data_IF_840108586644
#
_entry.id   IF_840108586644
#
_cell.length_a   1.000
_cell.length_b   1.000
_cell.length_c   1.000
_cell.angle_alpha   90.00
_cell.angle_beta   90.00
_cell.angle_gamma   90.00
#
_symmetry.space_group_name_H-M   'P 1'
#
loop_
_entity.id
_entity.type
_entity.pdbx_description
1 polymer ?
#
# COMPACT_ATOMS: atom_id res chain seq x y z
N UNK A 1 -18.81 6.88 -20.00
CA UNK A 1 -17.35 7.48 -18.97
C UNK A 1 -16.21 6.22 -19.51
N UNK A 2 -15.29 6.64 -19.84
CA UNK A 2 -14.09 5.75 -20.04
C UNK A 2 -13.67 5.48 -18.25
N UNK A 3 -13.26 4.06 -18.39
CA UNK A 3 -12.52 3.52 -17.16
C UNK A 3 -11.16 3.86 -16.85
N UNK A 4 -10.93 3.95 -15.76
CA UNK A 4 -9.65 4.38 -15.63
C UNK A 4 -9.35 3.44 -14.04
N UNK A 5 -8.08 3.64 -13.60
CA UNK A 5 -7.33 3.76 -12.09
C UNK A 5 -6.54 4.57 -11.83
N UNK A 6 -7.29 5.32 -10.59
CA UNK A 6 -6.65 6.25 -9.97
C UNK A 6 -5.16 5.91 -8.72
N UNK A 7 -4.39 6.13 -9.45
CA UNK A 7 -3.14 6.05 -8.62
C UNK A 7 -2.68 7.05 -7.49
N UNK A 8 -1.17 7.27 -6.81
CA UNK A 8 -1.26 8.10 -6.35
C UNK A 8 -0.68 9.22 -7.00
N UNK A 9 -0.21 8.66 -8.28
CA UNK A 9 0.60 9.67 -9.20
C UNK A 9 0.11 9.84 -10.31
N UNK A 10 -1.42 10.09 -10.14
CA UNK A 10 -2.62 9.93 -11.52
C UNK A 10 -3.26 9.07 -12.22
N UNK A 11 -4.39 9.22 -12.88
CA UNK A 11 -4.89 8.37 -13.90
C UNK A 11 -4.19 6.90 -14.61
N UNK A 12 -4.50 5.94 -14.64
CA UNK A 12 -3.56 5.05 -15.18
C UNK A 12 -4.43 3.92 -16.46
N UNK A 13 -4.48 3.71 -17.60
CA UNK A 13 -5.04 2.46 -18.16
C UNK A 13 -5.24 0.98 -17.31
N UNK A 14 -6.88 0.89 -17.09
CA UNK A 14 -6.63 -0.40 -16.05
C UNK A 14 -6.08 -1.43 -17.10
N UNK A 15 -5.83 -1.50 -18.23
CA UNK A 15 -5.20 -2.75 -19.56
C UNK A 15 -3.47 -2.43 -19.07
N UNK A 16 -2.92 -1.92 -18.43
CA UNK A 16 -1.45 -1.04 -17.62
C UNK A 16 -1.13 -1.65 -16.50
N UNK A 17 -2.41 -2.13 -15.57
CA UNK A 17 -1.59 -2.19 -14.58
C UNK A 17 -1.11 -3.67 -13.68
N UNK A 18 -1.09 -4.85 -14.27
CA UNK A 18 -0.26 -5.87 -14.94
C UNK A 18 -0.81 -6.90 -14.04
N UNK A 19 -0.16 -7.91 -13.15
CA UNK A 19 0.35 -8.27 -11.91
C UNK A 19 -0.02 -7.57 -10.81
N UNK A 20 -1.25 -7.47 -9.64
CA UNK A 20 -1.81 -6.53 -8.83
C UNK A 20 -2.09 -7.29 -7.45
N UNK A 21 -1.50 -6.87 -6.43
CA UNK A 21 -1.82 -7.06 -5.10
C UNK A 21 -3.06 -6.19 -4.81
N UNK A 22 -4.53 -6.88 -4.51
CA UNK A 22 -5.61 -5.90 -4.57
C UNK A 22 -5.59 -5.41 -3.12
N UNK A 23 -5.16 -5.95 -2.27
CA UNK A 23 -5.21 -5.69 -0.86
C UNK A 23 -4.00 -5.89 0.09
N UNK A 24 -3.18 -4.69 0.42
CA UNK A 24 -2.24 -4.91 1.24
C UNK A 24 -1.98 -3.15 2.05
N UNK A 25 -1.50 -3.35 2.76
CA UNK A 25 -0.99 -2.13 3.57
C UNK A 25 1.09 -2.31 3.79
N UNK A 26 1.14 -0.65 3.04
CA UNK A 26 2.91 -0.74 2.80
C UNK A 26 3.10 -0.75 4.05
N UNK A 27 2.15 0.55 5.29
CA UNK A 27 2.31 0.82 6.47
C UNK A 27 1.38 0.16 7.24
N UNK A 28 1.12 0.17 8.31
CA UNK A 28 0.07 0.19 9.19
C UNK A 28 0.37 0.42 10.85
N UNK A 29 -0.66 0.81 11.43
CA UNK A 29 -0.80 1.05 12.54
C UNK A 29 -1.72 0.83 13.36
N UNK A 30 -2.70 -0.13 13.89
CA UNK A 30 -3.25 -0.65 14.62
C UNK A 30 -4.14 -0.14 15.91
N UNK A 31 -5.00 -0.10 16.59
CA UNK A 31 -5.02 0.15 18.24
C UNK A 31 -4.36 -1.64 18.48
N UNK A 32 -4.05 -1.18 19.65
CA UNK A 32 -3.70 -2.38 21.04
C UNK A 32 -4.86 -3.12 21.59
N UNK A 33 -4.93 -4.24 21.13
CA UNK A 33 -5.84 -5.15 22.08
C UNK A 33 -6.77 -4.74 23.45
N UNK A 34 -5.44 -4.53 24.23
CA UNK A 34 -5.57 -4.23 25.41
C UNK A 34 -6.12 -2.54 25.66
N UNK A 35 -6.72 -1.75 24.65
CA UNK A 35 -7.24 -0.84 24.10
C UNK A 35 -5.98 0.50 24.78
N UNK A 36 -5.17 0.16 24.94
CA UNK A 36 -4.25 1.60 25.66
C UNK A 36 -3.14 1.68 24.74
N UNK A 37 -3.20 2.13 23.53
CA UNK A 37 -2.06 2.89 22.47
C UNK A 37 -2.24 1.66 20.96
N UNK A 38 -1.05 1.91 20.51
CA UNK A 38 -1.06 1.58 19.27
C UNK A 38 0.16 0.20 18.95
N UNK A 39 -0.15 -0.89 18.37
CA UNK A 39 0.94 -1.78 17.60
C UNK A 39 0.64 -1.35 16.36
N UNK A 40 2.02 -1.26 15.88
CA UNK A 40 2.17 -0.80 14.08
C UNK A 40 3.80 -1.37 13.49
N UNK A 41 4.01 -1.66 12.48
CA UNK A 41 5.20 -1.37 11.54
C UNK A 41 5.80 -0.82 12.03
N UNK A 42 7.23 -0.94 12.02
CA UNK A 42 8.34 0.05 12.24
C UNK A 42 8.26 0.65 10.92
N UNK A 43 8.50 2.26 11.09
CA UNK A 43 8.29 3.02 9.78
C UNK A 43 9.49 2.82 9.01
N UNK A 44 10.39 1.81 8.92
CA UNK A 44 11.52 1.70 8.62
C UNK A 44 11.21 1.78 6.80
N UNK A 45 11.20 2.57 5.78
CA UNK A 45 10.96 3.62 4.78
C UNK A 45 12.64 2.15 3.80
N UNK A 46 13.51 2.01 4.63
CA UNK A 46 14.50 1.70 3.54
C UNK A 46 13.67 -0.15 3.25
N UNK A 47 13.35 -0.52 4.57
CA UNK A 47 12.89 -1.95 4.72
C UNK A 47 11.31 -2.12 3.56
N UNK A 48 10.76 -1.28 3.86
CA UNK A 48 9.35 -1.23 2.87
C UNK A 48 9.76 -1.32 1.50
N UNK A 49 10.82 0.05 1.21
CA UNK A 49 11.22 -0.48 -0.14
C UNK A 49 11.93 -1.67 -0.70
N UNK A 50 12.72 -2.20 0.16
CA UNK A 50 13.46 -3.85 -0.11
C UNK A 50 12.26 -4.65 -0.42
N UNK A 51 10.96 -4.90 0.47
CA UNK A 51 10.07 -5.56 0.18
C UNK A 51 8.73 -5.18 -1.48
N UNK A 52 8.88 -3.91 -0.84
CA UNK A 52 8.25 -3.43 -2.50
C UNK A 52 8.99 -4.01 -3.74
N UNK A 53 10.26 -3.73 -3.91
CA UNK A 53 11.15 -4.27 -4.69
C UNK A 53 11.23 -5.60 -4.57
N UNK A 54 11.63 -6.46 -3.53
CA UNK A 54 10.73 -7.70 -3.68
C UNK A 54 9.94 -8.28 -4.79
N UNK A 55 8.40 -7.90 -4.79
CA UNK A 55 7.51 -7.85 -5.52
C UNK A 55 7.54 -7.52 -6.55
N UNK A 56 8.17 -5.66 -7.10
CA UNK A 56 8.49 -6.17 -8.29
C UNK A 56 9.28 -6.98 -9.69
N UNK A 57 10.78 -7.44 -7.89
CA UNK A 57 11.24 -8.38 -8.53
C UNK A 57 10.77 -9.81 -9.29
N UNK A 58 9.50 -9.94 -8.48
CA UNK A 58 8.87 -11.03 -8.81
C UNK A 58 7.78 -11.27 -9.94
N UNK A 59 7.76 -9.60 -10.36
CA UNK A 59 6.87 -9.72 -11.23
C UNK A 59 5.57 -8.63 -11.35
N UNK A 60 5.60 -8.16 -10.02
CA UNK A 60 4.26 -7.41 -9.45
C UNK A 60 5.06 -5.80 -10.49
N UNK A 61 3.57 -5.53 -10.90
CA UNK A 61 3.63 -3.78 -11.21
C UNK A 61 2.58 -3.10 -10.58
N UNK A 62 1.17 -3.41 -9.95
CA UNK A 62 0.33 -2.46 -8.97
C UNK A 62 0.09 -3.28 -7.26
N UNK A 63 -0.02 -2.78 -6.68
CA UNK A 63 -0.30 -2.82 -5.35
C UNK A 63 -1.58 -1.59 -4.96
N UNK A 64 -2.43 -2.16 -4.20
CA UNK A 64 -3.41 -1.04 -3.93
C UNK A 64 -3.59 -1.30 -1.87
N UNK A 65 -2.74 -0.27 -1.17
CA UNK A 65 -2.73 0.14 -0.02
C UNK A 65 -4.38 0.49 0.69
N UNK A 66 -4.82 -0.22 1.48
CA UNK A 66 -5.74 -0.24 1.95
C UNK A 66 -5.69 0.01 3.62
N UNK A 67 -4.90 0.80 3.80
CA UNK A 67 -4.76 1.71 4.91
C UNK A 67 -5.50 2.54 5.34
N UNK A 68 -6.41 2.29 6.42
CA UNK A 68 -7.24 3.42 6.45
C UNK A 68 -6.60 4.87 7.32
N UNK A 69 -7.53 6.07 6.84
CA UNK A 69 -7.10 7.33 7.56
C UNK A 69 -6.47 7.42 9.37
N UNK A 70 -7.40 6.60 9.89
CA UNK A 70 -7.13 6.06 11.16
C UNK A 70 -5.96 5.00 11.30
N UNK A 71 -5.52 4.49 10.61
CA UNK A 71 -4.57 3.73 11.09
C UNK A 71 -2.75 3.95 10.18
N UNK A 72 -2.84 5.06 10.16
CA UNK A 72 -1.48 5.55 9.39
C UNK A 72 -1.29 6.03 7.80
N UNK A 73 -1.99 5.95 7.21
CA UNK A 73 -2.31 6.37 5.84
C UNK A 73 -1.34 7.57 5.54
N UNK A 74 -0.78 7.48 4.82
CA UNK A 74 0.37 8.31 4.21
C UNK A 74 0.17 8.23 2.81
N UNK A 75 0.06 9.40 2.19
CA UNK A 75 -0.33 9.64 0.48
C UNK A 75 1.15 10.01 0.13
N UNK A 76 2.22 10.66 0.86
CA UNK A 76 3.12 11.26 0.82
C UNK A 76 4.57 10.34 0.82
#
# INVERSE_FOLDING_TARGET
>A
MNAYIQTVDGPVDPASIGMTLTHEHVFLELWADDGQGFIGQTRDEDLLAEELGAFRTAGGTCLVDQTPGGAGCDPL
#
